data_IF_360310584061
#
_entry.id   IF_360310584061
#
_cell.length_a   1.000
_cell.length_b   1.000
_cell.length_c   1.000
_cell.angle_alpha   90.00
_cell.angle_beta   90.00
_cell.angle_gamma   90.00
#
_symmetry.space_group_name_H-M   'P 1'
#
loop_
_entity.id
_entity.type
_entity.pdbx_description
1 polymer ?
#
# COMPACT_ATOMS: atom_id res chain seq x y z
N UNK A 1 28.61 -16.28 23.38
CA UNK A 1 27.39 -16.21 23.91
C UNK A 1 27.53 -14.94 24.62
N UNK A 2 26.29 -13.76 25.07
CA UNK A 2 26.97 -13.35 26.39
C UNK A 2 25.99 -14.51 27.34
N UNK A 3 26.49 -14.68 28.64
CA UNK A 3 26.61 -15.38 29.49
C UNK A 3 25.01 -15.09 30.23
N UNK A 4 23.90 -15.56 30.14
CA UNK A 4 22.51 -15.38 30.63
C UNK A 4 22.75 -15.09 32.13
N UNK A 5 21.95 -13.95 32.54
CA UNK A 5 22.07 -13.71 34.01
C UNK A 5 20.90 -14.03 34.98
N UNK A 6 21.00 -15.13 35.76
CA UNK A 6 19.78 -15.90 36.54
C UNK A 6 19.82 -15.39 38.18
N UNK A 7 19.36 -14.87 38.50
CA UNK A 7 18.88 -14.21 39.92
C UNK A 7 18.12 -15.16 40.68
N UNK A 8 19.34 -15.96 41.56
CA UNK A 8 18.69 -17.08 42.87
C UNK A 8 18.56 -16.44 43.99
N UNK A 9 17.72 -16.81 44.36
CA UNK A 9 16.64 -16.51 45.47
C UNK A 9 16.51 -17.04 46.72
N UNK A 10 17.25 -17.37 47.62
CA UNK A 10 16.98 -18.58 48.82
C UNK A 10 17.91 -17.66 50.19
N UNK A 11 16.58 -18.31 50.95
CA UNK A 11 17.46 -17.47 52.57
C UNK A 11 18.20 -18.43 52.98
N UNK A 12 18.37 -19.91 52.49
CA UNK A 12 19.63 -20.91 52.15
C UNK A 12 21.09 -20.22 51.97
N UNK A 13 22.08 -19.75 52.44
CA UNK A 13 23.44 -19.51 52.11
C UNK A 13 23.80 -21.03 51.27
N UNK A 14 24.14 -21.96 51.81
CA UNK A 14 24.41 -23.37 50.97
C UNK A 14 23.63 -23.28 50.40
N UNK A 15 22.75 -23.70 49.92
CA UNK A 15 21.99 -24.04 48.79
C UNK A 15 21.63 -22.82 47.77
N UNK A 16 21.92 -21.52 48.09
CA UNK A 16 22.18 -20.41 47.12
C UNK A 16 23.73 -20.32 46.61
N UNK A 17 24.52 -21.27 47.19
CA UNK A 17 26.01 -21.38 46.50
C UNK A 17 26.41 -22.57 45.93
N UNK A 18 25.56 -23.46 46.25
CA UNK A 18 25.25 -24.84 45.56
C UNK A 18 24.53 -24.58 44.09
N UNK A 19 23.56 -23.92 44.15
CA UNK A 19 23.26 -23.36 43.31
C UNK A 19 23.92 -22.31 42.32
N UNK A 20 24.65 -21.46 42.73
CA UNK A 20 25.16 -20.62 41.85
C UNK A 20 26.07 -21.36 41.41
N UNK A 21 27.20 -22.60 41.65
CA UNK A 21 28.70 -23.32 41.38
C UNK A 21 27.76 -23.78 40.25
N UNK A 22 26.49 -24.93 40.94
CA UNK A 22 25.82 -25.58 39.32
C UNK A 22 25.87 -24.22 38.18
N UNK A 23 24.99 -23.35 38.07
CA UNK A 23 24.72 -22.50 37.22
C UNK A 23 26.11 -21.75 36.12
N UNK A 24 27.22 -21.89 37.39
CA UNK A 24 28.58 -21.58 36.59
C UNK A 24 29.37 -22.23 35.76
N UNK A 25 29.27 -23.67 36.45
CA UNK A 25 29.85 -24.78 35.82
C UNK A 25 28.96 -25.23 34.36
N UNK A 26 27.64 -24.36 34.39
CA UNK A 26 26.69 -24.66 32.63
C UNK A 26 27.21 -23.42 32.23
N UNK A 27 28.11 -22.40 32.39
CA UNK A 27 28.09 -21.27 31.54
C UNK A 27 27.18 -20.17 31.67
N UNK A 28 26.11 -20.11 32.76
CA UNK A 28 25.34 -18.86 33.31
C UNK A 28 25.89 -17.85 34.00
N UNK A 29 25.51 -17.03 34.04
CA UNK A 29 25.98 -15.57 35.40
C UNK A 29 24.96 -15.52 36.29
N UNK A 30 25.03 -15.77 37.55
CA UNK A 30 24.66 -15.21 38.43
C UNK A 30 24.41 -14.10 39.13
N UNK A 31 23.44 -14.08 39.70
CA UNK A 31 23.32 -12.76 41.03
C UNK A 31 22.65 -13.54 41.98
N UNK A 32 22.56 -12.89 42.95
CA UNK A 32 22.17 -13.53 44.34
C UNK A 32 20.95 -12.63 45.47
N UNK A 33 20.11 -13.35 45.54
CA UNK A 33 19.75 -12.62 47.11
C UNK A 33 18.49 -13.13 48.16
N UNK A 34 19.45 -13.15 49.24
CA UNK A 34 18.64 -13.78 50.69
C UNK A 34 16.69 -13.48 50.84
N UNK A 35 16.71 -12.97 50.28
CA UNK A 35 15.33 -12.27 50.15
C UNK A 35 14.20 -11.91 49.20
N UNK A 36 12.95 -11.59 49.61
CA UNK A 36 11.96 -11.00 48.84
C UNK A 36 12.47 -9.63 48.50
N UNK A 37 12.95 -8.62 49.59
CA UNK A 37 13.09 -7.53 49.35
C UNK A 37 14.40 -7.07 48.25
N UNK A 38 15.81 -7.91 48.74
CA UNK A 38 16.91 -8.22 47.85
C UNK A 38 16.46 -8.54 46.32
N UNK A 39 15.71 -9.61 46.53
CA UNK A 39 15.39 -9.80 44.78
C UNK A 39 14.98 -8.46 43.88
N UNK A 40 13.50 -8.14 44.49
CA UNK A 40 13.26 -6.63 43.99
C UNK A 40 13.96 -5.61 43.63
N UNK A 41 15.34 -5.91 44.19
CA UNK A 41 16.40 -4.56 44.43
C UNK A 41 17.27 -5.28 43.12
N UNK A 42 17.47 -6.74 42.80
CA UNK A 42 18.19 -6.68 42.15
C UNK A 42 17.66 -7.08 40.60
N UNK A 43 16.42 -7.20 40.61
CA UNK A 43 15.55 -7.10 39.31
C UNK A 43 15.84 -5.93 38.80
N UNK A 44 15.69 -4.85 39.53
CA UNK A 44 15.86 -3.80 39.55
C UNK A 44 17.21 -3.25 38.58
N UNK A 45 17.91 -3.70 38.77
CA UNK A 45 19.44 -3.28 39.13
C UNK A 45 20.20 -3.71 38.11
N UNK A 46 20.55 -5.36 38.01
CA UNK A 46 20.95 -6.16 37.20
C UNK A 46 20.15 -6.68 35.91
N UNK A 47 18.78 -6.73 35.73
CA UNK A 47 18.14 -6.89 34.75
C UNK A 47 18.10 -8.38 34.91
N UNK A 48 17.86 -9.34 35.54
CA UNK A 48 18.03 -11.27 35.14
C UNK A 48 17.11 -11.18 33.82
N UNK A 49 17.42 -12.67 32.92
CA UNK A 49 16.86 -13.23 32.56
C UNK A 49 16.28 -14.68 32.77
N UNK A 50 16.32 -14.52 34.17
CA UNK A 50 15.60 -15.70 34.74
C UNK A 50 15.65 -15.36 35.96
N UNK A 51 14.60 -15.41 36.89
CA UNK A 51 14.91 -15.66 38.41
C UNK A 51 14.41 -17.49 39.08
N UNK A 52 15.05 -17.72 39.59
CA UNK A 52 15.16 -19.26 40.97
C UNK A 52 14.72 -18.35 41.71
N UNK A 53 13.43 -18.50 42.30
CA UNK A 53 12.73 -17.91 43.69
C UNK A 53 12.21 -19.42 44.70
N UNK A 54 12.60 -18.88 45.60
CA UNK A 54 11.96 -19.82 46.94
C UNK A 54 10.74 -19.39 47.41
N UNK A 55 9.53 -19.89 47.83
CA UNK A 55 8.67 -19.92 48.40
C UNK A 55 8.63 -19.53 49.47
N UNK A 56 9.26 -19.56 50.97
CA UNK A 56 9.90 -19.66 52.06
C UNK A 56 10.81 -18.88 52.25
N UNK A 57 10.67 -17.38 52.50
CA UNK A 57 11.84 -16.57 52.81
C UNK A 57 11.54 -15.98 54.14
N UNK A 58 12.63 -15.19 54.84
CA UNK A 58 12.61 -14.58 55.77
C UNK A 58 11.60 -12.80 55.22
N UNK A 59 11.50 -12.14 55.98
CA UNK A 59 10.77 -10.52 55.46
C UNK A 59 9.62 -10.72 54.73
N UNK A 60 10.42 -10.95 53.33
CA UNK A 60 9.20 -11.03 52.65
C UNK A 60 9.43 -12.38 51.31
N UNK A 61 8.30 -13.17 51.34
CA UNK A 61 8.05 -14.13 50.77
C UNK A 61 7.93 -14.44 49.44
N UNK A 62 7.72 -15.79 48.67
CA UNK A 62 8.33 -15.55 46.92
C UNK A 62 6.63 -15.49 46.16
N UNK A 63 5.40 -15.79 47.30
CA UNK A 63 4.50 -15.47 46.86
C UNK A 63 4.50 -14.19 47.06
N UNK A 64 4.70 -12.99 47.78
CA UNK A 64 4.27 -11.66 47.40
C UNK A 64 5.48 -11.39 46.31
N UNK A 65 6.56 -11.56 46.45
CA UNK A 65 7.85 -11.31 45.26
C UNK A 65 7.08 -11.36 44.01
N UNK A 66 6.37 -12.84 43.61
CA UNK A 66 5.43 -12.87 42.41
C UNK A 66 4.07 -11.36 42.06
N UNK A 67 3.43 -10.96 43.00
CA UNK A 67 2.16 -9.90 43.58
C UNK A 67 2.95 -8.64 43.06
N UNK A 68 4.19 -8.86 43.65
CA UNK A 68 5.29 -7.14 42.99
C UNK A 68 5.95 -7.40 41.56
N UNK A 69 6.03 -8.73 41.09
CA UNK A 69 6.48 -8.55 39.57
C UNK A 69 5.31 -8.58 38.69
N UNK A 70 4.07 -8.95 38.83
CA UNK A 70 3.12 -8.63 38.17
C UNK A 70 2.49 -7.70 37.58
N UNK A 71 2.81 -6.31 39.34
CA UNK A 71 2.36 -5.00 38.73
C UNK A 71 3.56 -4.20 38.06
N UNK A 72 5.31 -5.24 37.46
CA UNK A 72 5.98 -4.31 37.13
C UNK A 72 5.89 -4.64 35.52
N UNK A 73 6.41 -3.54 34.87
CA UNK A 73 6.13 -3.88 33.10
C UNK A 73 7.70 -4.75 32.75
N UNK A 74 7.86 -5.59 33.48
CA UNK A 74 9.27 -6.58 33.07
C UNK A 74 8.76 -7.58 32.91
N UNK A 75 9.38 -8.39 31.82
CA UNK A 75 8.90 -9.79 31.23
C UNK A 75 10.20 -10.31 31.66
N UNK A 76 10.20 -11.24 33.39
CA UNK A 76 10.83 -12.29 33.93
C UNK A 76 10.74 -13.31 34.31
N UNK A 77 10.58 -14.74 33.35
CA UNK A 77 10.63 -15.88 33.59
C UNK A 77 11.03 -16.29 34.84
N UNK A 78 9.79 -16.57 35.64
CA UNK A 78 10.42 -17.15 37.32
C UNK A 78 10.38 -18.87 36.94
N UNK A 79 10.95 -19.45 37.82
CA UNK A 79 10.86 -20.95 38.41
C UNK A 79 11.00 -20.63 39.86
N UNK A 80 9.98 -21.27 40.16
CA UNK A 80 9.97 -21.54 42.02
C UNK A 80 10.35 -22.84 42.16
N UNK A 81 10.97 -22.81 43.45
CA UNK A 81 11.82 -23.84 44.07
C UNK A 81 11.44 -23.94 45.52
N UNK A 82 10.83 -24.97 46.13
CA UNK A 82 10.29 -25.54 47.80
C UNK A 82 10.71 -26.21 48.16
N UNK A 83 11.35 -26.63 49.47
CA UNK A 83 10.96 -27.97 50.46
C UNK A 83 9.76 -28.42 50.52
N UNK A 84 8.35 -27.42 50.48
CA UNK A 84 7.59 -28.10 51.11
C UNK A 84 5.99 -27.70 50.01
N UNK A 85 5.99 -28.84 48.97
CA UNK A 85 5.24 -28.70 47.37
C UNK A 85 3.74 -29.53 47.84
N UNK A 86 2.75 -29.19 47.45
CA UNK A 86 1.49 -29.52 47.20
C UNK A 86 0.81 -28.78 46.09
N UNK A 87 -0.21 -30.12 45.46
CA UNK A 87 -0.78 -29.41 44.20
C UNK A 87 -1.48 -28.40 44.03
N UNK A 88 -1.74 -28.18 45.45
CA UNK A 88 -2.79 -26.66 45.40
C UNK A 88 -1.92 -25.46 45.66
N UNK A 89 -0.90 -25.42 46.10
CA UNK A 89 0.48 -24.24 45.64
C UNK A 89 0.86 -24.34 44.39
N UNK A 90 0.89 -25.60 43.58
CA UNK A 90 1.47 -25.24 42.26
C UNK A 90 0.35 -24.99 41.32
N UNK A 91 -0.71 -25.22 41.64
CA UNK A 91 -1.91 -24.27 40.75
C UNK A 91 -2.15 -22.61 41.16
N UNK A 92 -1.87 -22.67 42.40
CA UNK A 92 -1.95 -21.18 42.81
C UNK A 92 -0.62 -20.73 42.21
N UNK A 93 0.41 -21.10 42.38
CA UNK A 93 1.35 -20.48 41.51
C UNK A 93 1.86 -20.40 39.85
N UNK A 94 1.10 -21.44 39.07
CA UNK A 94 1.24 -20.74 37.68
C UNK A 94 -0.17 -19.87 37.49
N UNK A 95 -1.53 -19.92 38.15
CA UNK A 95 -2.30 -18.81 38.12
C UNK A 95 -1.06 -17.19 38.09
N UNK A 96 -0.57 -17.27 38.78
CA UNK A 96 0.50 -16.04 38.69
C UNK A 96 1.67 -15.93 37.64
N UNK A 97 1.65 -16.59 36.71
CA UNK A 97 2.54 -16.62 35.65
C UNK A 97 3.77 -17.17 35.69
N UNK A 98 3.78 -18.07 36.80
CA UNK A 98 5.45 -18.61 36.91
C UNK A 98 5.54 -19.87 35.84
N UNK A 99 6.68 -20.16 35.46
CA UNK A 99 6.87 -21.16 34.07
C UNK A 99 7.30 -22.30 34.54
N UNK A 100 7.83 -22.43 35.91
CA UNK A 100 7.91 -23.97 36.12
C UNK A 100 8.06 -24.23 37.83
N UNK A 101 8.21 -25.37 38.26
CA UNK A 101 7.82 -25.24 39.87
C UNK A 101 8.42 -26.87 40.16
N UNK A 102 9.36 -26.83 40.90
CA UNK A 102 10.49 -27.34 41.29
C UNK A 102 10.13 -27.85 42.67
N UNK A 103 10.35 -29.01 43.11
CA UNK A 103 9.97 -29.35 44.69
C UNK A 103 11.62 -29.81 45.00
N UNK A 104 12.16 -28.79 46.33
CA UNK A 104 13.55 -29.30 47.17
C UNK A 104 13.33 -30.85 47.41
N UNK A 105 14.18 -31.77 47.67
CA UNK A 105 14.39 -33.08 47.98
C UNK A 105 15.13 -32.70 49.26
N UNK A 106 14.92 -33.49 50.05
CA UNK A 106 14.82 -33.74 51.63
C UNK A 106 16.58 -33.59 51.94
N UNK A 107 17.57 -34.01 51.28
CA UNK A 107 18.69 -34.59 50.78
C UNK A 107 19.74 -33.43 49.99
N UNK A 108 19.03 -33.05 48.69
CA UNK A 108 19.66 -32.47 47.61
C UNK A 108 18.65 -32.22 46.34
N UNK A 109 19.14 -31.47 45.20
CA UNK A 109 17.79 -31.22 44.28
C UNK A 109 18.61 -31.87 43.46
N UNK A 110 18.01 -31.94 42.45
CA UNK A 110 18.26 -32.74 41.02
C UNK A 110 19.17 -31.65 39.97
N UNK A 111 19.97 -31.74 39.67
CA UNK A 111 20.77 -30.44 38.69
C UNK A 111 20.11 -30.71 37.26
N UNK A 112 19.39 -31.66 36.75
CA UNK A 112 19.22 -32.15 35.49
C UNK A 112 17.85 -31.58 35.72
N UNK A 113 16.76 -31.76 35.83
CA UNK A 113 15.59 -31.03 36.82
C UNK A 113 16.01 -29.73 36.34
N UNK A 114 16.98 -28.84 37.02
CA UNK A 114 16.97 -27.54 37.24
C UNK A 114 17.16 -26.80 35.94
N UNK A 115 18.51 -27.71 35.20
CA UNK A 115 18.89 -26.91 33.98
C UNK A 115 17.75 -27.29 32.84
N UNK A 116 17.40 -27.97 32.49
CA UNK A 116 16.08 -28.46 32.06
C UNK A 116 14.95 -27.49 32.11
N UNK A 117 14.43 -26.91 33.28
CA UNK A 117 13.62 -25.89 33.41
C UNK A 117 13.92 -24.74 33.26
N UNK A 118 15.36 -24.47 33.49
CA UNK A 118 15.95 -22.78 32.90
C UNK A 118 16.36 -22.94 31.49
N UNK A 119 16.84 -23.82 30.99
CA UNK A 119 16.78 -24.24 29.51
C UNK A 119 15.78 -23.60 29.16
N UNK A 120 14.06 -24.45 29.42
CA UNK A 120 13.25 -24.52 28.23
C UNK A 120 12.53 -23.24 28.57
N UNK A 121 12.71 -22.61 29.67
CA UNK A 121 11.95 -21.19 30.22
C UNK A 121 12.82 -20.14 28.92
N UNK A 122 14.14 -20.07 29.50
CA UNK A 122 15.22 -19.15 28.32
C UNK A 122 15.07 -19.19 27.14
N UNK A 123 14.49 -20.83 26.02
CA UNK A 123 14.02 -20.58 25.25
C UNK A 123 12.97 -19.89 24.97
N UNK A 124 12.38 -20.29 25.59
CA UNK A 124 10.58 -19.73 25.57
C UNK A 124 10.42 -18.46 25.01
N UNK A 125 11.31 -17.54 26.42
CA UNK A 125 11.67 -16.03 26.19
C UNK A 125 12.51 -15.48 24.85
N UNK A 126 13.31 -16.31 24.23
CA UNK A 126 13.82 -15.92 22.77
C UNK A 126 13.07 -16.02 21.97
N UNK A 127 12.45 -17.03 22.08
CA UNK A 127 11.46 -16.95 20.67
C UNK A 127 10.43 -16.38 20.77
N UNK A 128 10.04 -15.93 21.86
CA UNK A 128 8.99 -14.80 22.25
C UNK A 128 9.35 -13.72 21.71
N UNK A 129 10.85 -13.16 22.03
CA UNK A 129 11.28 -11.80 21.60
C UNK A 129 11.35 -11.58 20.25
N UNK A 130 11.86 -12.53 19.59
CA UNK A 130 12.51 -13.08 18.06
C UNK A 130 11.14 -12.81 17.51
N UNK A 131 9.99 -13.68 17.87
CA UNK A 131 8.77 -12.59 17.20
C UNK A 131 8.15 -12.00 16.91
N UNK A 132 8.53 -11.05 18.34
CA UNK A 132 7.42 -10.17 18.39
C UNK A 132 8.55 -8.91 17.90
N UNK A 133 9.98 -8.98 17.59
CA UNK A 133 11.01 -8.72 16.68
C UNK A 133 10.74 -8.42 15.10
N UNK A 134 10.16 -9.60 14.60
CA UNK A 134 9.66 -10.22 13.68
C UNK A 134 8.63 -9.27 13.16
N UNK A 135 7.74 -9.98 14.14
CA UNK A 135 6.51 -8.99 13.80
C UNK A 135 6.31 -7.46 13.42
N UNK A 136 7.44 -6.61 14.15
CA UNK A 136 7.16 -5.53 14.19
C UNK A 136 8.25 -4.92 12.59
N UNK A 137 9.32 -5.90 11.93
CA UNK A 137 9.75 -5.75 10.88
C UNK A 137 9.07 -5.89 10.10
N UNK A 138 8.04 -7.05 10.30
CA UNK A 138 7.48 -7.05 8.66
C UNK A 138 6.21 -6.03 8.87
N UNK A 139 5.90 -5.25 10.20
CA UNK A 139 5.13 -4.34 10.00
C UNK A 139 5.36 -3.22 9.25
N UNK A 140 6.43 -2.84 9.41
CA UNK A 140 7.69 -1.92 8.58
C UNK A 140 7.78 -2.10 7.72
N UNK A 141 8.15 -3.35 7.30
CA UNK A 141 8.09 -3.58 5.70
C UNK A 141 6.81 -3.83 5.25
N UNK A 142 5.82 -3.89 5.31
CA UNK A 142 4.91 -3.48 4.69
C UNK A 142 4.61 -2.53 4.38
N UNK A 143 4.26 -1.36 5.41
CA UNK A 143 3.92 -0.14 5.25
C UNK A 143 5.14 0.51 3.63
N UNK A 144 6.38 -0.04 4.08
CA UNK A 144 7.04 0.78 3.22
C UNK A 144 6.42 -0.02 1.24
N UNK A 145 6.29 -1.29 1.43
CA UNK A 145 5.59 -2.35 0.14
C UNK A 145 4.28 -1.47 -0.07
N UNK A 146 3.68 -1.33 0.69
CA UNK A 146 2.22 -0.70 0.39
C UNK A 146 2.70 1.26 -0.13
N UNK A 147 3.96 2.02 0.06
CA UNK A 147 3.97 3.21 0.15
C UNK A 147 4.32 2.96 -2.08
N UNK A 148 5.42 2.02 -1.68
CA UNK A 148 6.08 1.50 -3.23
C UNK A 148 4.93 0.97 -3.90
N UNK A 149 4.19 0.23 -3.70
CA UNK A 149 3.01 -0.31 -4.82
C UNK A 149 2.03 1.15 -4.93
N UNK A 150 1.86 2.18 -4.20
CA UNK A 150 1.02 3.39 -4.06
C UNK A 150 1.77 4.46 -4.91
N UNK A 151 2.78 4.39 -5.11
CA UNK A 151 3.58 5.06 -5.90
C UNK A 151 3.96 4.52 -7.36
N UNK A 152 4.31 3.26 -7.94
CA UNK A 152 3.90 2.25 -9.01
C UNK A 152 2.16 2.56 -9.12
N UNK A 153 1.23 2.80 -8.42
CA UNK A 153 -0.09 2.70 -9.17
C UNK A 153 -0.43 3.99 -9.89
N UNK A 154 -0.06 5.25 -9.00
CA UNK A 154 -0.09 6.57 -9.38
C UNK A 154 1.12 6.54 -10.68
N UNK A 155 2.12 5.78 -10.84
CA UNK A 155 3.23 5.59 -11.96
C UNK A 155 2.15 5.39 -13.39
N UNK A 156 1.95 4.12 -12.83
CA UNK A 156 1.05 3.30 -14.13
C UNK A 156 -0.34 3.69 -14.09
N UNK A 157 -1.51 4.56 -13.41
CA UNK A 157 -2.59 5.06 -13.95
C UNK A 157 -2.27 6.55 -14.53
N UNK A 158 -0.85 7.43 -14.87
CA UNK A 158 -0.35 8.00 -15.25
C UNK A 158 -0.17 7.47 -16.82
N UNK A 159 0.70 6.42 -16.68
CA UNK A 159 1.05 5.73 -17.51
C UNK A 159 -0.30 5.24 -18.51
N UNK A 160 -1.00 4.93 -18.38
CA UNK A 160 -2.44 4.45 -18.71
C UNK A 160 -3.33 5.52 -19.35
N UNK A 161 -3.38 6.99 -18.53
CA UNK A 161 -3.84 8.10 -18.92
C UNK A 161 -3.00 9.01 -20.40
N UNK A 162 -1.74 8.56 -20.20
CA UNK A 162 -0.66 9.10 -21.56
C UNK A 162 -0.78 7.98 -22.79
N UNK A 163 -1.30 6.91 -22.72
CA UNK A 163 -1.63 6.41 -23.62
C UNK A 163 -3.38 6.23 -24.17
N UNK A 164 -4.01 6.83 -23.35
CA UNK A 164 -5.44 6.84 -23.95
C UNK A 164 -5.84 8.18 -24.49
N UNK A 165 -5.14 9.13 -24.30
CA UNK A 165 -5.77 10.97 -24.40
C UNK A 165 -5.22 11.57 -25.70
N UNK A 166 -6.46 11.31 -26.54
CA UNK A 166 -5.25 11.48 -27.97
C UNK A 166 -5.70 13.40 -28.09
N UNK A 167 -5.90 14.08 -26.83
CA UNK A 167 -5.89 15.57 -26.64
C UNK A 167 -4.34 15.93 -25.81
N UNK A 168 -3.52 16.02 -26.65
CA UNK A 168 -2.63 16.88 -25.71
C UNK A 168 -2.31 18.41 -24.75
N UNK A 169 -3.70 18.69 -24.65
CA UNK A 169 -3.83 19.59 -23.58
C UNK A 169 -4.15 19.01 -22.16
N UNK A 170 -4.84 18.14 -22.38
CA UNK A 170 -5.41 17.22 -21.51
C UNK A 170 -4.51 16.57 -20.50
N UNK A 171 -3.69 15.97 -21.46
CA UNK A 171 -2.08 15.24 -21.30
C UNK A 171 -1.09 16.05 -20.59
N UNK A 172 -0.91 17.28 -20.86
CA UNK A 172 -0.16 18.15 -20.11
C UNK A 172 -0.52 18.93 -19.19
N UNK A 173 -1.68 18.85 -18.59
CA UNK A 173 -2.78 19.66 -17.47
C UNK A 173 -2.59 18.46 -16.72
N UNK A 174 -2.86 17.30 -17.12
CA UNK A 174 -3.05 15.97 -15.59
C UNK A 174 -1.43 15.71 -15.67
N UNK A 175 -0.22 15.99 -16.17
CA UNK A 175 0.99 15.66 -15.94
C UNK A 175 1.32 16.73 -15.02
N UNK A 176 1.35 17.80 -15.14
CA UNK A 176 1.31 18.81 -14.27
C UNK A 176 1.12 18.76 -12.91
N UNK A 177 -0.35 18.64 -12.94
CA UNK A 177 -1.09 18.34 -11.51
C UNK A 177 -0.40 17.30 -10.96
N UNK A 178 -0.25 15.73 -11.38
CA UNK A 178 0.38 14.98 -10.92
C UNK A 178 2.09 14.96 -10.15
N UNK A 179 2.68 15.81 -11.30
CA UNK A 179 3.87 16.52 -10.77
C UNK A 179 4.09 17.14 -9.44
N UNK A 180 2.64 18.06 -8.90
CA UNK A 180 2.80 18.52 -7.97
C UNK A 180 2.21 18.27 -7.12
N UNK A 181 1.09 17.10 -7.11
CA UNK A 181 0.82 16.26 -6.20
C UNK A 181 2.14 15.00 -5.49
N UNK A 182 2.44 14.54 -6.37
CA UNK A 182 3.35 13.38 -6.18
C UNK A 182 4.77 14.31 -5.47
N UNK A 183 5.26 15.36 -5.56
CA UNK A 183 6.67 15.52 -4.90
C UNK A 183 5.87 17.02 -3.92
N UNK A 184 4.44 17.21 -3.54
CA UNK A 184 3.88 18.08 -2.94
C UNK A 184 4.99 19.73 -2.83
N UNK A 185 4.76 19.92 -4.13
CA UNK A 185 5.14 21.00 -4.59
C UNK A 185 4.28 22.29 -5.12
N UNK A 186 4.51 23.52 -4.61
CA UNK A 186 3.58 24.64 -4.71
C UNK A 186 3.56 25.04 -5.87
N UNK A 187 4.40 25.03 -6.76
CA UNK A 187 4.31 25.27 -7.98
C UNK A 187 4.37 23.67 -9.16
N UNK A 188 4.04 24.41 -10.20
CA UNK A 188 4.53 23.26 -10.92
C UNK A 188 4.26 23.44 -12.96
N UNK A 189 5.22 23.58 -13.57
CA UNK A 189 4.99 23.83 -15.25
C UNK A 189 5.65 22.91 -16.36
N UNK A 190 5.42 22.78 -17.17
CA UNK A 190 5.70 21.74 -18.51
C UNK A 190 5.48 22.82 -19.58
N UNK A 191 6.84 22.40 -20.31
CA UNK A 191 7.17 23.41 -21.70
C UNK A 191 7.66 22.50 -22.69
N UNK A 192 7.03 22.65 -23.81
CA UNK A 192 7.71 22.30 -24.72
C UNK A 192 8.72 22.83 -25.85
N UNK A 193 9.18 22.44 -26.38
CA UNK A 193 10.17 22.71 -27.18
C UNK A 193 10.01 23.08 -28.45
N UNK A 194 9.78 23.79 -29.11
CA UNK A 194 9.25 24.76 -30.12
C UNK A 194 10.02 25.47 -30.96
N UNK A 195 10.66 24.97 -32.12
CA UNK A 195 11.48 26.17 -32.96
C UNK A 195 13.29 26.50 -31.89
N UNK A 196 13.66 25.35 -31.48
CA UNK A 196 14.79 25.50 -30.28
C UNK A 196 14.52 26.49 -29.14
N UNK A 197 13.51 26.46 -28.85
CA UNK A 197 12.96 27.50 -27.55
C UNK A 197 11.75 26.65 -26.68
N UNK A 198 11.64 26.97 -25.33
CA UNK A 198 10.76 26.36 -24.42
C UNK A 198 10.15 27.35 -24.47
N UNK A 199 8.59 26.61 -24.92
CA UNK A 199 7.02 27.48 -24.60
C UNK A 199 6.51 26.53 -23.41
N UNK A 200 6.49 27.75 -22.07
CA UNK A 200 5.70 27.24 -21.51
C UNK A 200 3.90 27.20 -22.06
N UNK A 201 3.04 25.62 -21.76
CA UNK A 201 2.40 24.83 -22.02
C UNK A 201 1.26 25.09 -20.85
N UNK A 202 1.74 24.68 -19.93
CA UNK A 202 0.76 24.45 -18.42
C UNK A 202 1.71 24.82 -17.07
N UNK A 203 0.81 26.08 -16.83
CA UNK A 203 1.21 26.29 -15.36
C UNK A 203 0.27 26.33 -14.39
N UNK A 204 0.68 25.41 -13.64
CA UNK A 204 0.43 25.53 -11.53
C UNK A 204 0.90 26.79 -10.94
N UNK A 205 0.27 27.77 -10.41
CA UNK A 205 1.02 28.44 -9.43
C UNK A 205 0.15 27.88 -7.98
N UNK A 206 0.92 28.27 -6.88
CA UNK A 206 0.48 28.31 -5.52
C UNK A 206 -1.19 28.61 -5.17
N UNK A 207 -1.53 30.14 -6.01
CA UNK A 207 -2.69 30.58 -5.57
C UNK A 207 -3.82 29.66 -6.69
N UNK A 208 -3.39 28.85 -7.31
CA UNK A 208 -4.54 28.23 -8.78
C UNK A 208 -4.64 26.56 -7.88
N UNK A 209 -5.92 26.27 -7.73
CA UNK A 209 -6.34 25.20 -7.41
C UNK A 209 -6.43 23.99 -8.58
N UNK A 210 -6.26 24.38 -9.49
CA UNK A 210 -5.61 23.43 -10.94
C UNK A 210 -4.82 24.28 -11.76
N UNK A 211 -3.97 23.40 -12.58
CA UNK A 211 -3.39 23.72 -13.84
C UNK A 211 -3.90 24.52 -14.76
N UNK A 212 -3.20 25.34 -15.73
CA UNK A 212 -3.63 26.03 -16.18
C UNK A 212 -3.42 26.01 -17.84
N UNK A 213 -4.07 26.60 -18.72
CA UNK A 213 -2.96 26.53 -20.25
C UNK A 213 -2.43 27.30 -20.56
N UNK A 214 -1.28 27.92 -21.31
CA UNK A 214 -0.60 28.89 -21.07
C UNK A 214 0.41 28.56 -22.66
N UNK A 215 0.91 29.99 -23.44
CA UNK A 215 1.63 29.96 -24.83
C UNK A 215 2.58 30.78 -24.93
N UNK A 216 3.23 31.00 -23.64
CA UNK A 216 4.16 31.98 -23.24
C UNK A 216 5.60 31.91 -23.69
N UNK A 217 6.70 32.26 -24.39
CA UNK A 217 7.83 31.39 -24.18
C UNK A 217 8.77 31.64 -22.79
N UNK A 218 9.54 30.50 -22.19
CA UNK A 218 10.16 30.42 -20.90
C UNK A 218 11.21 31.22 -21.12
N UNK A 219 11.51 32.08 -20.17
CA UNK A 219 13.15 32.75 -19.88
C UNK A 219 13.55 32.38 -18.19
N UNK A 220 12.83 31.09 -17.99
CA UNK A 220 13.50 30.53 -16.79
C UNK A 220 15.07 29.98 -16.93
N UNK A 221 15.78 29.88 -16.21
CA UNK A 221 17.39 29.38 -16.94
C UNK A 221 17.06 28.25 -16.55
N UNK A 222 16.88 27.27 -15.36
CA UNK A 222 16.98 26.19 -15.21
C UNK A 222 15.86 25.05 -16.22
N UNK A 223 15.37 26.10 -16.68
CA UNK A 223 14.13 25.56 -18.04
C UNK A 223 14.91 25.11 -19.24
N UNK A 224 15.81 26.44 -19.76
CA UNK A 224 16.69 26.41 -20.48
C UNK A 224 18.09 25.61 -20.56
N UNK A 225 18.79 25.68 -19.04
CA UNK A 225 19.76 24.35 -18.85
C UNK A 225 19.04 23.31 -19.34
N UNK A 226 18.15 22.72 -18.96
CA UNK A 226 17.66 21.23 -18.98
C UNK A 226 17.42 21.30 -20.51
N UNK A 227 16.55 21.76 -21.53
CA UNK A 227 16.56 22.10 -22.40
C UNK A 227 17.89 21.86 -23.16
N UNK A 228 18.81 22.15 -22.83
CA UNK A 228 20.23 22.04 -23.36
C UNK A 228 21.04 20.90 -23.32
N UNK A 229 21.07 20.44 -22.10
CA UNK A 229 22.11 19.07 -21.60
C UNK A 229 21.18 18.00 -21.38
N UNK A 230 19.83 17.80 -21.77
CA UNK A 230 19.00 17.02 -21.59
C UNK A 230 19.08 15.99 -20.39
N UNK A 231 19.69 16.58 -19.40
CA UNK A 231 19.89 15.92 -17.96
C UNK A 231 18.88 16.83 -16.72
N UNK A 232 18.75 15.87 -15.82
CA UNK A 232 17.62 16.31 -15.15
C UNK A 232 18.44 17.49 -13.78
N UNK A 233 17.88 18.49 -13.26
CA UNK A 233 18.85 19.49 -11.71
C UNK A 233 17.91 19.48 -10.94
N UNK A 234 18.83 19.92 -10.11
CA UNK A 234 18.05 19.78 -8.78
C UNK A 234 18.80 21.45 -8.19
N UNK A 235 17.67 22.13 -8.21
CA UNK A 235 18.33 23.51 -7.59
C UNK A 235 17.55 23.41 -5.96
N UNK A 236 18.73 24.26 -5.37
CA UNK A 236 18.37 24.49 -3.64
C UNK A 236 19.13 23.58 -2.90
N UNK A 237 20.21 22.52 -3.41
CA UNK A 237 20.82 22.10 -1.99
C UNK A 237 22.31 22.79 -2.28
N UNK A 238 22.70 22.97 -1.58
CA UNK A 238 24.24 24.02 -1.23
C UNK A 238 25.16 24.46 -2.15
N UNK A 239 24.12 25.79 -2.68
CA UNK A 239 25.28 26.86 -2.81
C UNK A 239 25.20 28.37 -2.50
N UNK A 240 25.24 28.34 -1.56
CA UNK A 240 26.25 29.68 -0.48
C UNK A 240 25.23 31.29 -0.41
N UNK A 241 24.06 30.99 -1.53
CA UNK A 241 23.44 32.71 -1.38
C UNK A 241 21.61 32.41 -2.04
N UNK A 242 21.00 31.16 -1.61
CA UNK A 242 19.69 31.14 -1.96
C UNK A 242 18.62 30.47 -1.08
N UNK A 243 18.18 31.12 0.20
CA UNK A 243 17.76 30.76 1.08
C UNK A 243 16.22 31.28 0.48
N UNK A 244 15.23 29.74 0.02
CA UNK A 244 14.12 30.44 -0.05
C UNK A 244 13.43 29.94 -1.74
N UNK A 245 14.58 29.20 -2.54
CA UNK A 245 13.74 28.73 -3.58
C UNK A 245 14.52 26.96 -3.98
N UNK A 246 13.64 26.42 -4.15
CA UNK A 246 14.28 25.04 -4.84
C UNK A 246 13.53 24.73 -5.51
N UNK A 247 14.01 23.83 -6.78
CA UNK A 247 13.56 23.31 -8.11
C UNK A 247 13.92 21.62 -8.32
N UNK A 248 12.82 21.32 -9.04
CA UNK A 248 13.56 19.97 -9.22
C UNK A 248 13.15 20.36 -11.26
N UNK A 249 13.85 20.32 -11.91
CA UNK A 249 13.33 20.33 -13.59
C UNK A 249 14.67 19.06 -14.07
N UNK A 250 13.39 18.55 -14.94
CA UNK A 250 13.31 17.39 -15.76
C UNK A 250 12.78 17.57 -17.15
N UNK A 251 13.84 16.63 -18.18
CA UNK A 251 13.94 16.63 -20.17
C UNK A 251 12.81 15.44 -19.90
N UNK A 252 11.66 16.03 -21.00
CA UNK A 252 11.12 15.05 -21.35
C UNK A 252 11.61 14.64 -22.80
N UNK A 253 12.59 13.60 -22.60
CA UNK A 253 13.65 13.22 -23.60
C UNK A 253 12.54 11.99 -24.31
N UNK A 254 12.60 11.94 -25.62
CA UNK A 254 12.52 10.37 -26.54
C UNK A 254 13.95 10.38 -27.37
N UNK A 255 14.61 9.00 -27.11
CA UNK A 255 16.15 8.62 -27.47
C UNK A 255 16.69 10.22 -27.20
N UNK A 256 17.18 10.47 -27.86
CA UNK A 256 18.53 11.75 -27.82
C UNK A 256 17.85 13.14 -28.13
N UNK A 257 16.60 13.19 -28.28
CA UNK A 257 16.13 14.29 -28.74
C UNK A 257 15.21 15.06 -27.24
N UNK A 258 15.59 16.04 -26.77
CA UNK A 258 14.19 16.93 -25.77
C UNK A 258 13.36 17.22 -26.28
N UNK A 259 12.29 16.98 -25.96
CA UNK A 259 10.65 17.42 -26.55
C UNK A 259 10.16 18.14 -25.54
N UNK A 260 10.74 18.61 -24.19
CA UNK A 260 10.25 19.32 -23.57
C UNK A 260 10.99 19.25 -22.18
N UNK A 261 10.44 20.31 -20.93
CA UNK A 261 11.40 20.13 -19.73
C UNK A 261 9.82 20.48 -18.76
N UNK A 262 9.62 19.49 -17.87
CA UNK A 262 9.03 19.71 -16.89
C UNK A 262 9.55 19.96 -15.59
N UNK A 263 9.20 20.57 -14.70
CA UNK A 263 9.46 21.59 -13.66
C UNK A 263 8.53 21.79 -12.66
N UNK A 264 9.53 21.74 -11.08
CA UNK A 264 8.16 21.64 -9.67
C UNK A 264 9.09 22.54 -8.94
N UNK A 265 8.34 23.59 -8.15
CA UNK A 265 9.14 24.50 -7.58
C UNK A 265 8.41 24.63 -5.99
N UNK A 266 9.19 25.15 -5.33
CA UNK A 266 9.21 25.39 -3.84
C UNK A 266 9.74 26.83 -3.46
N UNK A 267 8.76 28.20 -3.25
CA UNK A 267 9.27 29.50 -2.74
C UNK A 267 9.11 29.59 -1.36
N UNK A 268 9.97 30.26 -0.58
CA UNK A 268 9.62 30.81 0.67
C UNK A 268 10.48 29.90 1.83
N UNK A 269 11.04 30.86 2.86
CA UNK A 269 12.19 30.63 3.50
C UNK A 269 11.57 29.20 4.39
N UNK A 270 10.37 29.02 4.33
CA UNK A 270 10.25 27.49 5.18
C UNK A 270 9.78 26.64 4.21
N UNK A 271 10.06 26.49 2.87
CA UNK A 271 9.18 25.43 1.78
C UNK A 271 10.23 24.60 1.94
N UNK A 272 9.41 23.17 1.65
CA UNK A 272 10.13 22.19 1.70
C UNK A 272 11.24 22.04 0.48
N UNK A 273 12.12 21.30 0.78
CA UNK A 273 13.39 21.24 -0.31
C UNK A 273 13.10 19.91 -0.81
N UNK A 274 13.76 20.05 -2.12
CA UNK A 274 13.23 18.44 -3.30
C UNK A 274 14.88 17.60 -2.99
N UNK A 275 14.41 16.68 -2.59
CA UNK A 275 15.92 15.65 -2.82
C UNK A 275 15.61 14.61 -3.95
N UNK A 276 16.68 13.56 -3.81
CA UNK A 276 16.93 12.93 -4.75
C UNK A 276 15.69 11.80 -5.49
N UNK A 277 14.60 11.54 -4.74
CA UNK A 277 13.02 10.85 -4.67
C UNK A 277 12.42 11.74 -5.38
N UNK A 278 12.79 12.83 -5.42
CA UNK A 278 11.55 14.09 -6.17
C UNK A 278 12.06 13.84 -7.78
N UNK A 279 13.40 14.23 -7.51
CA UNK A 279 14.26 13.49 -9.04
C UNK A 279 14.12 12.99 -9.83
N UNK A 280 13.89 11.91 -8.74
CA UNK A 280 13.17 9.98 -9.85
C UNK A 280 11.84 10.14 -9.61
N UNK A 281 10.79 10.54 -9.23
CA UNK A 281 9.23 10.49 -9.71
C UNK A 281 9.54 11.55 -10.67
N UNK A 282 9.89 12.51 -10.91
CA UNK A 282 9.69 13.33 -11.70
C UNK A 282 10.24 13.13 -13.03
N UNK A 283 11.39 12.46 -12.83
CA UNK A 283 11.89 11.71 -14.18
C UNK A 283 11.50 10.41 -15.13
N UNK A 284 10.75 9.96 -13.98
CA UNK A 284 9.80 8.80 -14.83
C UNK A 284 8.78 9.26 -15.27
N UNK A 285 8.08 10.31 -14.47
CA UNK A 285 7.19 11.17 -15.59
C UNK A 285 7.21 11.55 -16.76
N UNK A 286 8.43 12.46 -16.52
CA UNK A 286 8.72 13.08 -17.96
C UNK A 286 9.25 11.95 -19.03
N UNK A 287 9.66 10.95 -19.11
CA UNK A 287 9.75 10.15 -19.94
C UNK A 287 8.57 9.35 -20.13
N UNK A 288 7.46 8.90 -19.26
CA UNK A 288 6.37 8.49 -19.74
C UNK A 288 5.53 9.76 -20.56
N UNK A 289 5.68 11.03 -20.13
CA UNK A 289 4.96 11.92 -21.50
C UNK A 289 5.99 12.45 -22.43
N UNK A 290 6.70 12.21 -21.85
CA UNK A 290 7.77 12.33 -24.28
C UNK A 290 7.40 11.06 -24.65
N UNK A 291 6.78 9.60 -23.93
CA UNK A 291 6.34 8.74 -25.13
C UNK A 291 5.29 9.14 -25.81
N UNK A 292 4.44 9.51 -24.85
CA UNK A 292 2.76 10.09 -25.42
C UNK A 292 2.98 11.66 -26.44
N UNK A 293 3.72 12.26 -25.92
CA UNK A 293 3.71 13.42 -26.76
C UNK A 293 4.41 12.59 -28.05
N UNK A 294 5.24 11.87 -28.37
CA UNK A 294 5.72 11.57 -29.73
C UNK A 294 4.69 10.55 -30.31
N UNK A 295 4.07 9.71 -29.22
CA UNK A 295 2.75 8.71 -30.02
C UNK A 295 1.65 9.67 -30.42
N UNK A 296 1.33 10.94 -29.45
CA UNK A 296 0.28 11.75 -30.55
C UNK A 296 0.77 12.70 -31.17
N UNK A 297 2.00 12.86 -31.58
CA UNK A 297 2.73 13.58 -32.79
C UNK A 297 2.33 12.96 -34.10
N UNK A 298 2.42 11.22 -33.88
CA UNK A 298 2.49 10.58 -35.01
C UNK A 298 1.24 10.33 -35.30
N UNK A 299 0.30 10.46 -34.12
CA UNK A 299 -0.55 9.71 -34.74
C UNK A 299 -1.33 11.61 -35.46
N UNK A 300 -1.31 12.50 -35.20
CA UNK A 300 -1.46 13.81 -35.59
C UNK A 300 -0.66 13.87 -37.10
N UNK A 301 0.15 13.47 -37.42
CA UNK A 301 0.89 13.48 -38.54
C UNK A 301 0.12 12.41 -39.60
N UNK A 302 -0.37 11.19 -39.09
CA UNK A 302 -1.22 10.12 -39.68
C UNK A 302 -2.61 11.06 -39.96
N UNK A 303 -3.02 11.59 -39.07
CA UNK A 303 -4.56 12.28 -39.36
C UNK A 303 -4.50 13.32 -40.04
N UNK A 304 -3.31 13.46 -40.83
CA UNK A 304 -2.87 14.79 -41.74
C UNK A 304 -3.26 13.86 -42.93
N UNK A 305 -3.09 13.26 -43.26
CA UNK A 305 -2.50 12.25 -44.53
C UNK A 305 -4.32 11.40 -44.72
N UNK A 306 -5.05 11.04 -43.72
CA UNK A 306 -6.34 10.42 -43.67
C UNK A 306 -7.13 10.79 -43.08
N UNK A 307 -8.32 10.94 -44.01
CA UNK A 307 -10.06 11.23 -42.77
C UNK A 307 -9.79 11.51 -41.48
N UNK A 308 -10.83 12.13 -40.87
CA UNK A 308 -10.32 12.58 -39.32
C UNK A 308 -11.50 11.66 -38.40
N UNK A 309 -11.29 11.40 -37.45
CA UNK A 309 -11.49 10.43 -36.51
C UNK A 309 -12.53 10.78 -36.02
N UNK A 310 -14.05 10.97 -35.26
CA UNK A 310 -14.74 11.55 -34.67
C UNK A 310 -14.72 11.58 -33.58
N UNK A 311 -15.04 12.47 -32.76
CA UNK A 311 -14.50 13.40 -31.09
C UNK A 311 -15.71 12.13 -30.18
N UNK A 312 -15.57 12.56 -29.15
CA UNK A 312 -15.86 12.22 -27.99
C UNK A 312 -17.35 11.71 -27.87
N UNK A 313 -17.89 13.10 -28.34
CA UNK A 313 -19.31 13.31 -28.48
C UNK A 313 -19.95 12.67 -29.38
N UNK A 314 -18.75 12.43 -30.94
CA UNK A 314 -19.56 11.60 -31.90
C UNK A 314 -19.75 10.14 -31.52
N UNK A 315 -18.72 9.83 -31.15
CA UNK A 315 -18.36 8.27 -30.51
C UNK A 315 -19.63 7.93 -29.21
N UNK A 316 -19.82 8.83 -28.66
CA UNK A 316 -20.92 8.76 -27.47
C UNK A 316 -22.69 9.08 -28.17
N UNK A 317 -22.16 9.33 -28.82
CA UNK A 317 -23.45 9.53 -30.26
C UNK A 317 -23.64 8.09 -31.31
N UNK A 318 -22.55 7.35 -31.58
CA UNK A 318 -22.75 5.74 -31.77
C UNK A 318 -23.51 4.82 -30.29
N UNK A 319 -24.42 4.35 -30.73
CA UNK A 319 -24.54 3.15 -30.10
C UNK A 319 -24.02 2.57 -29.03
N UNK A 320 -23.35 2.66 -27.63
CA UNK A 320 -22.36 3.15 -26.70
C UNK A 320 -23.00 1.30 -25.62
N UNK A 321 -22.10 0.21 -25.73
CA UNK A 321 -22.99 -0.75 -24.76
C UNK A 321 -22.32 -0.27 -23.82
N UNK A 322 -23.00 -0.28 -22.52
CA UNK A 322 -22.56 -0.48 -21.42
C UNK A 322 -21.96 -1.25 -20.12
N UNK A 323 -20.63 -2.02 -20.18
CA UNK A 323 -20.90 -2.95 -19.11
C UNK A 323 -21.05 -2.80 -17.54
N UNK A 324 -21.82 -3.91 -17.30
CA UNK A 324 -21.48 -3.72 -15.43
C UNK A 324 -20.77 -4.98 -15.25
N UNK A 325 -20.24 -4.66 -14.36
CA UNK A 325 -19.35 -5.90 -13.96
C UNK A 325 -18.78 -5.72 -12.60
N UNK A 326 -18.53 -6.68 -11.49
CA UNK A 326 -18.06 -6.44 -10.73
C UNK A 326 -16.38 -6.44 -10.95
N UNK A 327 -15.33 -5.69 -10.25
CA UNK A 327 -13.64 -5.35 -10.51
C UNK A 327 -13.13 -6.85 -10.40
N UNK A 328 -13.40 -7.68 -9.49
CA UNK A 328 -13.10 -9.15 -9.02
C UNK A 328 -13.24 -9.87 -10.69
N UNK A 329 -14.23 -9.78 -11.76
CA UNK A 329 -13.99 -10.45 -12.16
C UNK A 329 -13.49 -9.70 -13.78
N UNK A 330 -12.93 -8.94 -13.75
CA UNK A 330 -12.19 -8.07 -14.48
C UNK A 330 -11.55 -9.06 -15.76
N UNK A 331 -9.98 -9.66 -15.19
CA UNK A 331 -9.27 -10.28 -15.42
C UNK A 331 -9.40 -12.06 -16.25
N UNK A 332 -10.84 -12.50 -15.37
CA UNK A 332 -11.48 -13.75 -16.25
C UNK A 332 -12.67 -13.70 -17.19
N UNK A 333 -13.22 -12.07 -17.16
CA UNK A 333 -14.30 -12.64 -17.96
C UNK A 333 -14.47 -10.90 -18.65
N UNK A 334 -14.12 -10.17 -18.00
CA UNK A 334 -14.39 -8.65 -18.37
C UNK A 334 -13.94 -8.03 -19.62
N UNK A 335 -12.42 -8.44 -19.06
CA UNK A 335 -11.34 -7.75 -20.44
C UNK A 335 -11.33 -8.74 -21.78
N UNK A 336 -11.62 -9.79 -21.32
CA UNK A 336 -11.85 -10.89 -22.69
C UNK A 336 -13.34 -10.55 -23.60
N UNK A 337 -14.00 -10.20 -22.46
CA UNK A 337 -15.25 -9.72 -23.61
C UNK A 337 -15.03 -8.07 -24.27
N UNK A 338 -14.54 -7.42 -23.80
CA UNK A 338 -14.28 -5.87 -23.92
C UNK A 338 -13.40 -6.34 -25.25
N UNK A 339 -12.43 -6.79 -25.14
CA UNK A 339 -11.67 -7.39 -26.62
C UNK A 339 -12.06 -7.87 -27.57
N UNK A 340 -13.09 -8.52 -27.03
CA UNK A 340 -14.20 -9.82 -28.40
C UNK A 340 -14.96 -8.51 -28.90
N UNK A 341 -15.99 -7.65 -28.20
CA UNK A 341 -16.73 -7.06 -28.59
C UNK A 341 -16.36 -5.76 -29.42
N UNK A 342 -15.46 -5.23 -28.94
CA UNK A 342 -14.41 -4.01 -30.06
C UNK A 342 -13.68 -4.96 -31.13
N UNK A 343 -13.40 -6.09 -31.46
CA UNK A 343 -13.10 -6.72 -32.49
C UNK A 343 -14.67 -7.15 -33.05
N UNK A 344 -15.59 -7.11 -32.68
CA UNK A 344 -17.18 -6.95 -33.16
C UNK A 344 -17.64 -5.80 -34.02
N UNK A 345 -16.52 -4.49 -33.82
CA UNK A 345 -17.08 -2.98 -34.15
C UNK A 345 -18.39 -2.69 -33.32
N UNK A 346 -18.31 -3.16 -32.07
CA UNK A 346 -19.10 -2.42 -30.94
C UNK A 346 -18.27 -1.19 -30.09
N UNK A 347 -18.98 -0.45 -29.76
CA UNK A 347 -18.50 0.85 -29.26
C UNK A 347 -18.78 0.54 -27.77
N UNK A 348 -17.91 0.22 -26.89
CA UNK A 348 -17.92 -0.63 -25.53
C UNK A 348 -17.32 0.59 -24.38
N UNK A 349 -18.22 1.01 -23.35
CA UNK A 349 -18.09 1.43 -22.05
C UNK A 349 -17.51 0.52 -21.07
N UNK A 350 -16.63 0.63 -20.23
CA UNK A 350 -16.71 0.00 -18.57
C UNK A 350 -16.02 1.18 -17.66
N UNK A 351 -16.61 0.70 -16.65
CA UNK A 351 -16.29 1.90 -15.38
C UNK A 351 -14.92 1.76 -14.97
N UNK A 352 -13.51 0.99 -15.86
CA UNK A 352 -12.39 1.02 -15.55
C UNK A 352 -11.40 2.04 -15.54
N UNK A 353 -12.40 3.11 -16.61
CA UNK A 353 -11.55 4.36 -16.99
C UNK A 353 -11.95 5.08 -15.68
N UNK A 354 -12.65 5.39 -14.44
CA UNK A 354 -13.20 5.91 -13.64
C UNK A 354 -12.14 6.21 -12.20
N UNK A 355 -11.33 5.78 -12.30
CA UNK A 355 -10.27 5.79 -10.28
C UNK A 355 -9.88 6.74 -10.47
N UNK A 356 -10.13 8.25 -11.07
CA UNK A 356 -9.12 9.12 -10.69
C UNK A 356 -10.50 10.42 -10.00
N UNK A 357 -9.90 10.56 -8.39
CA UNK A 357 -11.04 11.27 -7.53
C UNK A 357 -10.91 12.57 -7.79
N UNK A 358 -11.93 13.37 -7.52
CA UNK A 358 -12.25 14.53 -7.57
C UNK A 358 -13.47 15.59 -7.81
N UNK A 359 -14.13 15.13 -9.06
CA UNK A 359 -15.45 15.67 -9.89
C UNK A 359 -16.52 14.79 -9.74
N UNK A 360 -17.57 14.65 -9.30
CA UNK A 360 -18.79 13.65 -9.28
C UNK A 360 -19.00 12.57 -10.22
N UNK A 361 -17.92 11.79 -9.45
CA UNK A 361 -17.98 10.05 -10.28
C UNK A 361 -19.76 9.72 -10.42
N UNK A 362 -20.50 10.13 -9.85
CA UNK A 362 -22.12 9.78 -10.04
C UNK A 362 -22.39 10.22 -10.88
N UNK A 363 -21.91 11.81 -11.31
CA UNK A 363 -22.93 12.28 -13.04
C UNK A 363 -21.84 11.66 -13.91
N UNK A 364 -20.80 11.12 -13.92
CA UNK A 364 -19.97 10.70 -15.60
C UNK A 364 -20.75 9.27 -15.33
N UNK A 365 -21.27 8.45 -13.83
CA UNK A 365 -21.93 7.55 -14.52
C UNK A 365 -23.23 7.25 -14.40
N UNK A 366 -23.88 8.49 -14.40
CA UNK A 366 -25.20 8.57 -14.59
C UNK A 366 -25.11 9.39 -15.83
N UNK A 367 -24.27 10.49 -16.31
CA UNK A 367 -23.86 10.53 -18.08
C UNK A 367 -24.03 9.68 -18.89
N UNK A 368 -22.99 8.56 -18.43
CA UNK A 368 -22.33 7.14 -19.05
C UNK A 368 -23.94 6.70 -19.63
N UNK A 369 -24.29 6.14 -18.25
CA UNK A 369 -25.59 5.51 -18.33
C UNK A 369 -26.95 5.84 -18.72
N UNK A 370 -27.05 7.26 -19.31
CA UNK A 370 -28.04 7.81 -19.76
C UNK A 370 -27.84 7.67 -21.42
N UNK A 371 -26.67 7.62 -22.10
CA UNK A 371 -25.58 7.68 -23.01
C UNK A 371 -25.97 6.66 -24.38
N UNK A 372 -25.60 4.99 -22.87
CA UNK A 372 -25.53 3.89 -22.94
C UNK A 372 -27.06 3.47 -23.82
N UNK A 373 -27.28 2.90 -24.63
CA UNK A 373 -28.13 2.12 -25.23
C UNK A 373 -28.37 0.79 -24.88
N UNK A 374 -27.46 0.47 -24.89
CA UNK A 374 -27.30 -0.99 -24.33
C UNK A 374 -26.38 -1.65 -23.08
N UNK A 375 -26.87 -2.45 -22.04
CA UNK A 375 -26.63 -2.52 -20.94
C UNK A 375 -25.76 -4.42 -21.17
N UNK A 376 -25.05 -4.58 -21.20
CA UNK A 376 -24.20 -6.28 -21.08
C UNK A 376 -24.32 -6.09 -19.08
N UNK A 377 -25.02 -6.96 -18.65
CA UNK A 377 -24.42 -6.98 -17.23
C UNK A 377 -23.68 -8.57 -17.12
N UNK A 378 -22.39 -8.42 -16.65
CA UNK A 378 -21.33 -9.55 -16.23
C UNK A 378 -22.06 -10.07 -14.92
N UNK A 379 -22.88 -11.22 -14.78
CA UNK A 379 -23.72 -11.82 -14.12
C UNK A 379 -22.59 -13.03 -13.39
N UNK A 380 -22.26 -12.47 -12.01
CA UNK A 380 -21.41 -13.76 -11.07
C UNK A 380 -22.04 -13.39 -9.74
N UNK A 381 -21.58 -13.94 -8.40
CA UNK A 381 -22.28 -14.14 -7.57
C UNK A 381 -21.25 -12.55 -6.81
N UNK A 382 -20.66 -12.42 -6.83
CA UNK A 382 -19.44 -11.10 -6.78
C UNK A 382 -20.28 -9.80 -7.56
N UNK A 383 -20.56 -10.14 -8.89
CA UNK A 383 -21.35 -9.17 -9.43
C UNK A 383 -22.84 -8.58 -8.63
N UNK A 384 -23.56 -9.44 -8.35
CA UNK A 384 -25.19 -9.41 -7.63
C UNK A 384 -24.88 -9.17 -6.20
N UNK A 385 -23.48 -9.12 -5.67
CA UNK A 385 -23.46 -8.41 -4.13
C UNK A 385 -22.97 -6.94 -4.44
N UNK A 386 -22.47 -6.56 -5.44
CA UNK A 386 -21.93 -5.01 -5.23
C UNK A 386 -23.40 -4.39 -5.91
N UNK A 387 -23.11 -3.16 -4.52
CA UNK A 387 -24.07 -2.20 -4.83
C UNK A 387 -24.25 -1.01 -5.54
N UNK A 388 -22.69 -1.06 -6.75
CA UNK A 388 -22.67 -0.11 -7.57
C UNK A 388 -23.37 -0.72 -8.75
N UNK A 389 -23.38 -2.26 -8.82
CA UNK A 389 -24.07 -3.06 -10.66
C UNK A 389 -25.14 -2.60 -10.04
N UNK A 390 -25.70 -3.40 -9.06
CA UNK A 390 -27.09 -2.91 -8.46
C UNK A 390 -27.66 -1.69 -8.94
N UNK A 391 -27.01 -0.69 -8.86
CA UNK A 391 -27.67 0.61 -9.11
C UNK A 391 -27.58 0.72 -10.67
N UNK A 392 -26.38 0.15 -11.31
CA UNK A 392 -26.24 0.27 -12.81
C UNK A 392 -27.57 -0.52 -13.18
N UNK A 393 -27.75 -1.68 -13.33
CA UNK A 393 -28.78 -2.19 -13.82
C UNK A 393 -30.50 -2.27 -13.66
N UNK A 394 -30.53 -1.80 -11.96
CA UNK A 394 -31.15 -0.85 -12.14
C UNK A 394 -31.80 0.05 -12.80
N UNK A 395 -31.25 1.08 -12.83
CA UNK A 395 -30.74 2.67 -13.81
C UNK A 395 -31.47 1.89 -15.18
N UNK A 396 -30.99 1.13 -15.80
CA UNK A 396 -31.81 0.16 -17.25
C UNK A 396 -33.23 -0.06 -16.62
N UNK A 397 -33.31 -1.23 -16.03
CA UNK A 397 -34.79 -1.46 -15.75
C UNK A 397 -35.67 -0.54 -15.50
N UNK A 398 -35.66 0.79 -15.12
CA UNK A 398 -36.50 1.63 -14.33
C UNK A 398 -36.72 2.51 -15.61
N UNK A 399 -35.44 2.52 -16.85
CA UNK A 399 -35.66 3.25 -18.04
C UNK A 399 -36.38 2.47 -18.95
N UNK A 400 -36.48 0.98 -18.75
CA UNK A 400 -36.88 0.16 -19.65
C UNK A 400 -35.68 0.28 -21.12
N UNK A 401 -34.46 0.19 -20.79
CA UNK A 401 -33.86 0.26 -21.43
C UNK A 401 -33.38 -1.54 -21.94
N UNK A 402 -32.38 -1.38 -22.90
CA UNK A 402 -31.61 -2.67 -23.25
C UNK A 402 -31.52 -3.68 -22.51
N UNK A 403 -31.13 -4.92 -21.89
CA UNK A 403 -29.96 -5.19 -20.91
C UNK A 403 -30.09 -6.54 -21.00
N UNK A 404 -28.68 -6.71 -21.34
CA UNK A 404 -28.38 -8.85 -21.37
C UNK A 404 -27.48 -9.11 -20.23
N UNK A 405 -28.11 -9.80 -19.55
CA UNK A 405 -27.16 -10.51 -18.26
C UNK A 405 -26.61 -11.70 -19.14
N UNK A 406 -25.39 -11.77 -18.86
CA UNK A 406 -24.53 -12.78 -19.01
C UNK A 406 -23.83 -13.30 -17.88
N UNK A 407 -24.33 -14.88 -17.89
CA UNK A 407 -23.32 -15.55 -16.87
C UNK A 407 -22.52 -16.08 -17.15
N UNK A 408 -21.71 -15.31 -16.33
CA UNK A 408 -19.91 -15.81 -16.13
C UNK A 408 -19.93 -16.85 -15.02
N UNK A 409 -20.70 -16.56 -13.89
CA UNK A 409 -20.67 -17.81 -13.39
C UNK A 409 -22.24 -18.38 -12.80
N UNK A 410 -22.25 -19.65 -12.23
CA UNK A 410 -23.63 -20.14 -11.69
C UNK A 410 -23.92 -19.37 -10.97
N UNK A 411 -25.19 -18.70 -11.08
CA UNK A 411 -25.60 -17.31 -9.86
C UNK A 411 -27.48 -17.14 -10.16
N UNK A 412 -27.89 -17.58 -9.07
CA UNK A 412 -29.42 -16.93 -8.83
C UNK A 412 -29.72 -15.88 -9.81
N UNK A 413 -30.40 -15.57 -10.42
CA UNK A 413 -30.71 -14.31 -10.68
C UNK A 413 -32.16 -13.71 -9.67
N UNK A 414 -31.95 -12.76 -9.24
CA UNK A 414 -32.72 -11.71 -8.96
C UNK A 414 -33.95 -11.36 -9.46
N UNK A 415 -35.35 -11.44 -8.99
CA UNK A 415 -36.66 -11.44 -9.63
C UNK A 415 -36.36 -10.27 -10.64
N UNK A 416 -36.24 -9.25 -10.59
CA UNK A 416 -35.73 -8.27 -11.53
C UNK A 416 -34.97 -8.23 -13.12
N UNK A 417 -34.49 -9.82 -12.82
CA UNK A 417 -34.04 -10.17 -14.09
C UNK A 417 -33.71 -10.96 -14.83
N UNK A 418 -35.11 -11.62 -14.13
CA UNK A 418 -35.35 -13.20 -14.63
C UNK A 418 -36.06 -12.98 -15.94
N UNK A 419 -36.97 -12.04 -16.35
CA UNK A 419 -37.82 -11.81 -17.71
C UNK A 419 -36.84 -11.06 -18.30
N UNK A 420 -35.27 -11.40 -18.11
CA UNK A 420 -34.76 -10.94 -19.07
C UNK A 420 -33.94 -12.46 -20.08
N UNK A 421 -33.69 -12.33 -21.29
CA UNK A 421 -32.95 -13.21 -21.82
C UNK A 421 -31.52 -12.99 -21.95
N UNK A 422 -31.31 -13.76 -20.68
CA UNK A 422 -29.92 -14.03 -20.26
C UNK A 422 -28.83 -15.20 -21.69
N UNK A 423 -27.86 -15.15 -21.15
CA UNK A 423 -26.88 -15.94 -22.46
C UNK A 423 -25.66 -16.36 -20.89
N UNK A 424 -25.41 -17.59 -21.71
CA UNK A 424 -23.94 -18.03 -20.60
C UNK A 424 -22.85 -17.55 -21.14
N UNK A 425 -21.67 -16.90 -20.53
CA UNK A 425 -20.44 -16.30 -21.07
C UNK A 425 -20.12 -17.31 -22.16
N UNK A 426 -19.90 -18.33 -22.31
CA UNK A 426 -19.21 -18.90 -23.74
C UNK A 426 -20.17 -19.02 -25.02
N UNK A 427 -20.87 -18.28 -24.93
CA UNK A 427 -21.37 -17.91 -26.11
C UNK A 427 -21.29 -16.37 -26.63
N UNK A 428 -19.95 -16.28 -26.35
CA UNK A 428 -19.97 -14.25 -26.92
C UNK A 428 -20.26 -14.17 -28.31
N UNK A 429 -20.54 -15.17 -29.58
CA UNK A 429 -20.96 -15.14 -30.96
C UNK A 429 -22.22 -14.99 -31.06
N UNK A 430 -22.96 -15.58 -30.27
CA UNK A 430 -24.67 -15.19 -30.38
C UNK A 430 -24.97 -13.78 -29.99
N UNK A 431 -24.19 -13.58 -28.52
CA UNK A 431 -24.20 -12.32 -28.14
C UNK A 431 -23.97 -11.37 -29.10
N UNK A 432 -22.73 -11.08 -29.94
CA UNK A 432 -22.23 -10.68 -30.94
C UNK A 432 -23.35 -10.47 -32.03
N UNK A 433 -24.28 -11.53 -32.62
CA UNK A 433 -25.14 -11.29 -33.35
C UNK A 433 -26.67 -10.67 -32.90
N UNK A 434 -26.73 -10.85 -31.90
CA UNK A 434 -28.28 -10.42 -31.14
C UNK A 434 -27.68 -9.04 -31.38
N UNK A 435 -27.00 -8.81 -30.89
CA UNK A 435 -26.70 -6.98 -30.62
C UNK A 435 -26.02 -6.30 -32.19
N UNK A 436 -26.18 -6.87 -33.34
CA UNK A 436 -25.62 -6.58 -34.35
C UNK A 436 -27.72 -6.73 -35.03
N UNK A 437 -28.46 -7.30 -34.58
CA UNK A 437 -29.56 -7.33 -34.79
C UNK A 437 -30.46 -6.50 -34.03
N UNK A 438 -30.18 -6.03 -33.09
CA UNK A 438 -30.73 -5.01 -32.07
C UNK A 438 -30.39 -3.54 -32.28
N UNK A 439 -29.15 -3.60 -33.04
CA UNK A 439 -28.68 -2.01 -33.47
C UNK A 439 -28.80 -2.12 -34.90
N UNK A 440 -29.53 -2.69 -35.69
CA UNK A 440 -30.22 -2.15 -37.01
C UNK A 440 -28.94 -2.41 -37.70
N UNK A 441 -27.74 -3.55 -37.59
CA UNK A 441 -26.96 -3.49 -38.87
C UNK A 441 -26.66 -5.10 -38.71
N UNK A 442 -28.25 -5.65 -39.15
CA UNK A 442 -28.18 -6.63 -39.96
C UNK A 442 -27.91 -6.70 -41.50
N UNK A 443 -27.27 -7.09 -42.35
CA UNK A 443 -28.00 -7.42 -43.70
C UNK A 443 -28.71 -6.62 -44.73
#
# INVERSE_FOLDING_TARGET
>A
MPNELILVVDDSDDYRDSIVALLHLNGFDTCTAADGHEALHQIKAARPDLMLLDLQMPRMGGMEVLEHLNKMPVELPVILMTAHGSEAIAVEVFRKGVKNYIIKGKENFDPDEILAAIQHSLVELRLRREKEQLAERLLISNFNLQQRVNEFKILHSIGKSVASLMDMETLLLRVVGAATMLTESMEGSIHLIERKKPICRVIKSEMDDRPLLVAETSSDPLVIQVAKSGKPVLSGVDDGDAIGQSAVVTPLAAGEKVLGVLMVRNNGSNARAFGKRDVALMSALANYTAIALENARNAQRHIAVERPEPSLAEILKQNTVFISYSRLDWVDYVEPLVNFLIREGFNVWVDQNLLLGGENWLDIINEALAHSTYMILCVSPRALASPYVKFEYRYFFHHQKPLIPLICEPTLLPAELLNYQNMPYAALERLAKLMKEMMGKGE
#
